data_IF_611593325577
#
_entry.id   IF_611593325577
#
_cell.length_a   1.000
_cell.length_b   1.000
_cell.length_c   1.000
_cell.angle_alpha   90.00
_cell.angle_beta   90.00
_cell.angle_gamma   90.00
#
_symmetry.space_group_name_H-M   'P 1'
#
loop_
_entity.id
_entity.type
_entity.pdbx_description
1 polymer ?
#
# COMPACT_ATOMS: atom_id res chain seq x y z
N UNK A 1 31.90 26.46 14.90
CA UNK A 1 31.25 25.11 14.99
C UNK A 1 30.28 24.96 13.60
N UNK A 2 30.88 23.50 13.63
CA UNK A 2 29.72 23.61 11.99
C UNK A 2 28.81 22.94 12.23
N UNK A 3 27.31 23.48 11.78
CA UNK A 3 25.84 22.87 11.62
C UNK A 3 25.77 21.56 10.97
N UNK A 4 26.10 20.41 11.38
CA UNK A 4 25.95 19.69 10.59
C UNK A 4 24.52 18.93 10.68
N UNK A 5 23.77 19.57 9.63
CA UNK A 5 22.39 19.23 9.20
C UNK A 5 22.26 17.78 8.57
N UNK A 6 22.36 16.54 9.52
CA UNK A 6 21.86 15.22 9.18
C UNK A 6 21.18 15.67 8.19
N UNK A 7 21.04 14.69 7.04
CA UNK A 7 19.52 14.76 6.57
C UNK A 7 18.78 14.07 7.05
N UNK A 8 17.77 14.58 7.68
CA UNK A 8 16.03 14.12 7.78
C UNK A 8 15.77 12.94 7.31
N UNK A 9 15.66 11.75 7.01
CA UNK A 9 14.80 11.14 6.11
C UNK A 9 13.71 11.15 6.62
N UNK A 10 13.63 11.79 4.51
CA UNK A 10 12.31 11.90 4.84
C UNK A 10 11.50 10.53 4.02
N UNK A 11 10.46 10.41 4.83
CA UNK A 11 9.66 9.21 5.18
C UNK A 11 8.45 9.59 3.80
N UNK A 12 8.18 8.52 3.03
CA UNK A 12 7.36 8.43 1.88
C UNK A 12 6.49 7.53 2.57
N UNK A 13 5.20 7.85 2.34
CA UNK A 13 4.58 6.95 2.36
C UNK A 13 3.47 5.94 1.35
N UNK A 14 3.19 4.88 1.94
CA UNK A 14 2.62 3.99 0.55
C UNK A 14 1.20 4.17 0.69
N UNK A 15 0.12 4.78 0.11
CA UNK A 15 -0.88 4.27 -0.55
C UNK A 15 -1.30 3.37 -1.40
N UNK A 16 -1.81 2.32 -0.36
CA UNK A 16 -1.86 1.31 -2.18
C UNK A 16 -3.79 0.74 -2.74
N UNK A 17 -3.70 0.88 -4.11
CA UNK A 17 -5.22 0.86 -4.33
C UNK A 17 -5.51 -0.27 -4.94
N UNK A 18 -4.59 -1.57 -4.71
CA UNK A 18 -4.67 -2.59 -5.25
C UNK A 18 -6.20 -3.22 -5.23
N UNK A 19 -6.84 -3.28 -4.40
CA UNK A 19 -8.02 -3.88 -3.56
C UNK A 19 -8.67 -3.18 -4.65
N UNK A 20 -9.06 -1.85 -4.22
CA UNK A 20 -10.15 -1.02 -5.10
C UNK A 20 -10.03 -1.05 -6.95
N UNK A 21 -9.05 -0.41 -7.19
CA UNK A 21 -8.22 0.07 -8.71
C UNK A 21 -8.05 -1.21 -9.53
N UNK A 22 -7.63 -2.55 -8.80
CA UNK A 22 -6.63 -3.92 -9.32
C UNK A 22 -8.58 -4.78 -9.41
N UNK A 23 -9.70 -4.53 -8.79
CA UNK A 23 -10.76 -5.81 -9.19
C UNK A 23 -11.75 -4.68 -9.86
N UNK A 24 -11.86 -3.87 -10.28
CA UNK A 24 -12.15 -2.53 -11.46
C UNK A 24 -11.46 -2.59 -12.62
N UNK A 25 -10.50 -3.30 -13.11
CA UNK A 25 -9.80 -3.52 -13.87
C UNK A 25 -10.07 -4.82 -14.71
N UNK A 26 -10.46 -4.35 -15.92
CA UNK A 26 -11.24 -5.77 -16.75
C UNK A 26 -10.72 -7.31 -17.02
N UNK A 27 -11.62 -8.22 -16.19
CA UNK A 27 -10.84 -9.33 -16.09
C UNK A 27 -10.15 -9.37 -15.14
N UNK A 28 -10.22 -8.37 -13.87
CA UNK A 28 -9.27 -8.93 -12.02
C UNK A 28 -10.66 -8.88 -10.87
N UNK A 29 -11.69 -9.16 -11.79
CA UNK A 29 -12.76 -8.94 -10.21
C UNK A 29 -12.47 -10.08 -9.02
N UNK A 30 -12.39 -10.03 -7.94
CA UNK A 30 -11.51 -10.80 -7.06
C UNK A 30 -12.88 -11.27 -5.94
N UNK A 31 -13.10 -12.59 -5.56
CA UNK A 31 -13.62 -12.70 -4.73
C UNK A 31 -14.00 -11.94 -3.57
N UNK A 32 -14.42 -12.50 -2.48
CA UNK A 32 -14.47 -12.13 -0.95
C UNK A 32 -12.92 -12.35 -0.31
N UNK A 33 -12.93 -13.60 -0.94
CA UNK A 33 -11.01 -14.52 -0.12
C UNK A 33 -10.15 -14.32 -0.58
N UNK A 34 -10.55 -14.01 -2.07
CA UNK A 34 -9.28 -13.13 -2.70
C UNK A 34 -8.21 -11.87 -2.25
N UNK A 35 -9.85 -10.94 -1.78
CA UNK A 35 -9.33 -9.56 -1.60
C UNK A 35 -8.62 -9.72 -0.10
N UNK A 36 -9.33 -10.09 1.05
CA UNK A 36 -8.72 -11.03 2.21
C UNK A 36 -7.21 -11.68 2.00
N UNK A 37 -6.97 -12.14 1.22
CA UNK A 37 -6.02 -12.64 0.87
C UNK A 37 -4.68 -11.84 0.59
N UNK A 38 -5.03 -10.94 -0.33
CA UNK A 38 -4.19 -9.26 -0.96
C UNK A 38 -3.94 -8.57 0.08
N UNK A 39 -5.15 -8.32 0.53
CA UNK A 39 -5.50 -7.77 2.34
C UNK A 39 -3.91 -8.04 2.98
N UNK A 40 -4.10 -9.32 3.09
CA UNK A 40 -3.09 -9.33 4.05
C UNK A 40 -1.33 -9.56 3.67
N UNK A 41 -1.40 -9.66 2.44
CA UNK A 41 -0.22 -9.74 1.48
C UNK A 41 0.47 -8.01 1.55
N UNK A 42 -0.13 -7.23 1.66
CA UNK A 42 -0.65 -5.40 1.70
C UNK A 42 0.20 -5.35 3.34
N UNK A 43 -0.70 -5.84 4.29
CA UNK A 43 0.02 -5.61 5.35
C UNK A 43 1.21 -5.78 5.78
N UNK A 44 1.50 -7.17 5.23
CA UNK A 44 2.96 -7.69 5.44
C UNK A 44 3.94 -6.99 4.59
N UNK A 45 3.56 -6.54 3.60
CA UNK A 45 4.50 -5.55 3.01
C UNK A 45 4.41 -4.07 4.10
N UNK A 46 4.14 -3.96 5.18
CA UNK A 46 3.98 -2.81 5.42
C UNK A 46 3.88 -1.68 4.90
N UNK A 47 2.65 -1.64 3.69
CA UNK A 47 2.31 -0.49 3.13
C UNK A 47 1.32 0.60 4.72
N UNK A 48 1.82 1.58 4.61
CA UNK A 48 0.81 2.68 5.23
C UNK A 48 -0.61 2.76 5.31
N UNK A 49 -1.63 2.67 3.91
CA UNK A 49 -2.39 2.83 3.80
C UNK A 49 -3.04 1.51 2.88
N UNK A 50 -4.19 0.54 2.81
CA UNK A 50 -4.77 0.00 2.05
C UNK A 50 -6.27 1.01 1.73
N UNK A 51 -6.49 1.26 0.40
CA UNK A 51 -8.03 1.56 -0.15
C UNK A 51 -8.78 0.01 0.02
N UNK A 52 -9.59 0.27 0.40
CA UNK A 52 -10.50 -0.99 0.28
C UNK A 52 -11.51 -0.78 -0.83
N UNK A 53 -11.84 -1.85 -1.78
CA UNK A 53 -13.20 -1.96 -2.31
C UNK A 53 -13.02 -3.40 -2.77
#
# INVERSE_FOLDING_TARGET
MTNTTEPSVEYVRIFDTTLRDGEQAPGCTMTLEEKLEVARQLARLNVDIIEAG
#
